data_IF_975543056597
#
_entry.id   IF_975543056597
#
_cell.length_a   1.000
_cell.length_b   1.000
_cell.length_c   1.000
_cell.angle_alpha   90.00
_cell.angle_beta   90.00
_cell.angle_gamma   90.00
#
_symmetry.space_group_name_H-M   'P 1'
#
loop_
_entity.id
_entity.type
_entity.pdbx_description
1 polymer ?
#
# COMPACT_ATOMS: atom_id res chain seq x y z
N UNK A 1 -7.52 -13.30 -18.60
CA UNK A 1 -8.10 -14.23 -17.98
C UNK A 1 -9.40 -15.48 -18.29
N UNK A 2 -10.28 -15.30 -18.82
CA UNK A 2 -11.75 -15.74 -18.73
C UNK A 2 -11.01 -16.01 -20.83
N UNK A 3 -10.71 -15.12 -21.50
CA UNK A 3 -10.76 -15.51 -23.13
C UNK A 3 -9.55 -16.47 -23.28
N UNK A 4 -8.60 -16.66 -22.23
CA UNK A 4 -8.14 -17.32 -22.26
C UNK A 4 -8.16 -18.88 -22.30
N UNK A 5 -9.24 -19.49 -21.20
CA UNK A 5 -9.71 -20.17 -20.58
C UNK A 5 -11.14 -20.81 -21.19
N UNK A 6 -12.24 -19.52 -21.79
CA UNK A 6 -12.94 -19.68 -22.59
C UNK A 6 -12.89 -18.79 -23.64
N UNK A 7 -12.33 -19.15 -24.71
CA UNK A 7 -12.45 -17.92 -26.04
C UNK A 7 -13.80 -17.66 -25.98
N UNK A 8 -14.35 -16.28 -26.25
CA UNK A 8 -15.76 -15.75 -26.70
C UNK A 8 -17.05 -15.80 -25.96
N UNK A 9 -16.64 -15.97 -24.57
CA UNK A 9 -17.58 -16.29 -23.92
C UNK A 9 -18.02 -14.92 -23.28
N UNK A 10 -17.39 -14.17 -22.79
CA UNK A 10 -17.07 -12.89 -22.42
C UNK A 10 -17.16 -11.78 -23.80
N UNK A 11 -16.67 -11.93 -24.84
CA UNK A 11 -16.71 -11.19 -26.17
C UNK A 11 -15.34 -10.69 -26.14
N UNK A 12 -14.29 -10.75 -27.29
CA UNK A 12 -13.46 -9.21 -27.50
C UNK A 12 -13.82 -8.31 -26.94
N UNK A 13 -12.06 -7.62 -26.15
CA UNK A 13 -12.21 -6.56 -25.12
C UNK A 13 -12.66 -5.44 -25.56
N UNK A 14 -12.79 -5.01 -26.50
CA UNK A 14 -13.85 -4.04 -26.98
C UNK A 14 -15.33 -3.75 -26.79
N UNK A 15 -16.03 -4.96 -27.46
CA UNK A 15 -17.13 -5.18 -27.05
C UNK A 15 -17.54 -5.45 -25.36
N UNK A 16 -16.51 -6.12 -24.47
CA UNK A 16 -16.16 -6.47 -23.22
C UNK A 16 -16.90 -4.82 -22.34
N UNK A 17 -15.87 -4.23 -23.17
CA UNK A 17 -16.04 -2.94 -22.30
C UNK A 17 -17.56 -1.92 -22.62
N UNK A 18 -17.41 -2.33 -23.74
CA UNK A 18 -18.81 -1.64 -24.43
C UNK A 18 -20.26 -2.28 -23.20
N UNK A 19 -20.20 -3.45 -23.87
CA UNK A 19 -21.51 -3.77 -22.63
C UNK A 19 -21.26 -3.91 -21.17
N UNK A 20 -20.40 -4.00 -20.41
CA UNK A 20 -19.97 -4.87 -19.44
C UNK A 20 -19.42 -3.17 -18.50
N UNK A 21 -17.94 -3.00 -18.96
CA UNK A 21 -17.32 -2.23 -18.60
C UNK A 21 -17.80 -0.75 -18.18
N UNK A 22 -18.20 -0.10 -19.21
CA UNK A 22 -18.39 1.07 -19.28
C UNK A 22 -20.26 1.44 -18.60
N UNK A 23 -20.99 0.45 -18.55
CA UNK A 23 -22.12 0.48 -18.44
C UNK A 23 -21.93 0.74 -16.26
N UNK A 24 -21.34 -0.56 -16.13
CA UNK A 24 -21.14 -0.61 -14.61
C UNK A 24 -20.40 0.43 -14.18
N UNK A 25 -18.80 1.04 -14.88
CA UNK A 25 -18.36 2.05 -14.13
C UNK A 25 -18.50 3.68 -14.35
N UNK A 26 -19.55 3.73 -15.34
CA UNK A 26 -20.18 5.21 -15.74
C UNK A 26 -21.61 5.30 -15.35
N UNK A 27 -22.15 4.51 -15.08
CA UNK A 27 -23.86 4.41 -15.34
C UNK A 27 -24.25 3.84 -13.87
N UNK A 28 -23.51 2.97 -13.19
CA UNK A 28 -23.73 2.41 -12.15
C UNK A 28 -25.47 1.05 -11.88
N UNK A 29 -24.91 0.98 -13.86
CA UNK A 29 -25.87 -0.02 -14.12
C UNK A 29 -26.04 -1.37 -13.61
N UNK A 30 -27.06 -1.96 -12.49
CA UNK A 30 -27.05 -2.94 -11.59
C UNK A 30 -27.48 -4.03 -12.45
N UNK A 31 -28.20 -4.15 -13.29
CA UNK A 31 -28.57 -4.88 -14.21
C UNK A 31 -27.51 -5.72 -15.09
N UNK A 32 -26.67 -4.92 -16.10
CA UNK A 32 -25.42 -5.18 -16.25
C UNK A 32 -24.25 -5.79 -15.12
N UNK A 33 -24.28 -5.48 -14.04
CA UNK A 33 -23.64 -5.62 -13.28
C UNK A 33 -24.34 -7.28 -12.94
N UNK A 34 -25.50 -7.69 -12.30
CA UNK A 34 -26.17 -8.84 -11.92
C UNK A 34 -25.89 -10.05 -13.50
N UNK A 35 -25.98 -9.39 -14.70
CA UNK A 35 -26.01 -10.26 -15.37
C UNK A 35 -24.87 -10.64 -16.23
N UNK A 36 -23.59 -9.96 -15.86
CA UNK A 36 -22.11 -10.42 -16.02
C UNK A 36 -21.83 -11.29 -14.50
N UNK A 37 -22.23 -11.30 -13.31
CA UNK A 37 -22.12 -11.95 -12.13
C UNK A 37 -22.86 -13.67 -12.53
N UNK A 38 -24.19 -13.53 -13.13
CA UNK A 38 -24.50 -14.69 -13.61
C UNK A 38 -23.82 -15.47 -14.46
N UNK A 39 -23.05 -14.57 -15.58
CA UNK A 39 -22.12 -15.48 -16.44
C UNK A 39 -20.69 -15.98 -16.17
N UNK A 40 -20.44 -15.14 -15.55
CA UNK A 40 -19.11 -15.10 -14.41
C UNK A 40 -19.32 -16.63 -13.38
N UNK A 41 -20.23 -16.15 -12.29
CA UNK A 41 -19.83 -17.36 -11.27
C UNK A 41 -20.25 -18.17 -11.49
N UNK A 42 -20.42 -19.52 -11.99
CA UNK A 42 -20.03 -20.74 -12.41
C UNK A 42 -18.74 -21.14 -12.77
N UNK A 43 -18.12 -20.18 -12.84
CA UNK A 43 -16.56 -20.40 -13.33
C UNK A 43 -15.31 -19.63 -12.36
N UNK A 44 -15.65 -18.86 -11.38
CA UNK A 44 -15.11 -17.88 -9.92
C UNK A 44 -15.75 -18.67 -8.89
N UNK A 45 -14.44 -19.51 -8.21
CA UNK A 45 -15.15 -19.46 -7.10
C UNK A 45 -14.22 -18.56 -5.53
N UNK A 46 -14.89 -17.90 -5.39
CA UNK A 46 -13.96 -16.56 -4.45
C UNK A 46 -14.39 -17.00 -2.45
N UNK A 47 -13.43 -17.37 -2.19
CA UNK A 47 -14.21 -17.50 -0.38
C UNK A 47 -13.28 -16.42 0.33
N UNK A 48 -13.86 -15.90 1.05
CA UNK A 48 -13.48 -14.85 1.86
C UNK A 48 -12.44 -15.58 3.01
N UNK A 49 -11.67 -15.20 3.62
CA UNK A 49 -10.83 -15.52 4.88
C UNK A 49 -11.81 -15.54 6.25
N UNK A 50 -12.53 -15.00 6.09
CA UNK A 50 -13.58 -15.03 6.84
C UNK A 50 -14.57 -15.48 7.38
N UNK A 51 -15.18 -16.27 6.35
CA UNK A 51 -16.15 -17.22 5.82
C UNK A 51 -15.71 -18.82 6.05
N UNK A 52 -14.05 -18.81 6.03
CA UNK A 52 -13.51 -20.50 5.87
C UNK A 52 -12.56 -20.69 7.14
N UNK A 53 -11.94 -19.46 7.27
CA UNK A 53 -11.46 -19.56 8.88
C UNK A 53 -11.86 -19.15 10.26
N UNK A 54 -12.81 -19.50 10.75
CA UNK A 54 -12.96 -19.63 12.00
C UNK A 54 -12.50 -19.13 13.37
N UNK A 55 -11.14 -20.16 12.51
CA UNK A 55 -9.78 -20.25 14.04
C UNK A 55 -9.06 -19.08 14.13
N UNK A 56 -9.01 -18.16 13.06
CA UNK A 56 -8.46 -17.16 13.12
C UNK A 56 -8.47 -16.43 13.86
N UNK A 57 -8.06 -15.44 15.17
CA UNK A 57 -7.71 -14.40 15.48
C UNK A 57 -8.51 -13.57 15.05
N UNK A 58 -9.18 -12.26 15.54
CA UNK A 58 -9.63 -11.02 14.97
C UNK A 58 -8.45 -10.35 14.83
N UNK A 59 -8.44 -9.39 13.45
CA UNK A 59 -7.42 -8.40 13.05
C UNK A 59 -7.81 -6.99 13.40
N UNK A 60 -7.21 -6.26 13.63
CA UNK A 60 -7.76 -4.96 14.36
C UNK A 60 -6.81 -3.75 13.21
N UNK A 61 -7.36 -3.00 12.51
CA UNK A 61 -6.85 -2.42 11.63
C UNK A 61 -6.76 -0.24 12.42
N UNK A 62 -5.74 0.08 12.42
CA UNK A 62 -5.65 1.09 12.92
C UNK A 62 -5.21 2.11 11.78
N UNK A 63 -5.55 3.60 12.26
CA UNK A 63 -5.01 4.44 10.93
C UNK A 63 -4.27 5.28 12.00
N UNK A 64 -2.60 5.73 12.31
CA UNK A 64 -2.10 6.68 12.89
C UNK A 64 -1.87 8.12 11.97
N UNK A 65 -2.43 9.36 12.59
CA UNK A 65 -2.34 10.68 11.95
C UNK A 65 -0.74 11.24 12.23
N UNK A 66 0.01 11.42 11.44
CA UNK A 66 1.24 12.31 11.68
C UNK A 66 1.22 13.57 11.18
N UNK A 67 1.32 14.95 11.48
CA UNK A 67 1.21 16.06 10.97
C UNK A 67 2.63 16.88 10.88
N UNK A 68 2.90 17.26 9.78
CA UNK A 68 4.23 17.88 9.33
C UNK A 68 4.05 19.17 10.14
N UNK A 69 5.35 19.52 11.08
CA UNK A 69 5.90 20.69 11.44
C UNK A 69 6.78 21.71 10.65
N UNK A 70 6.96 22.84 10.93
CA UNK A 70 8.18 22.97 10.35
C UNK A 70 8.96 23.22 9.05
N UNK A 71 9.59 22.95 8.74
CA UNK A 71 10.46 22.63 7.73
C UNK A 71 9.85 21.60 6.91
N UNK A 72 10.07 20.52 7.42
CA UNK A 72 8.82 19.23 6.25
C UNK A 72 7.30 19.75 5.52
N UNK A 73 6.85 20.89 6.53
CA UNK A 73 5.51 21.14 6.27
C UNK A 73 6.02 22.44 4.90
N UNK A 74 6.77 22.89 5.25
CA UNK A 74 7.22 23.74 3.77
C UNK A 74 7.77 23.31 2.64
N UNK A 75 8.45 22.51 3.19
CA UNK A 75 9.12 21.60 1.89
C UNK A 75 7.91 21.04 0.64
N UNK A 76 6.92 20.50 1.86
CA UNK A 76 5.50 19.32 1.29
C UNK A 76 4.58 20.87 0.32
N UNK A 77 4.70 22.04 1.04
CA UNK A 77 3.58 22.63 0.29
C UNK A 77 4.32 22.92 -0.75
N UNK A 78 5.78 23.35 -1.07
CA UNK A 78 6.40 24.23 -2.26
C UNK A 78 6.50 22.65 -3.27
N UNK A 79 6.48 21.63 -3.01
CA UNK A 79 6.65 20.46 -3.75
C UNK A 79 5.13 20.18 -4.60
N UNK A 80 3.97 20.34 -4.01
CA UNK A 80 2.77 20.28 -3.75
C UNK A 80 2.31 21.15 -4.80
N UNK A 81 2.66 22.45 -4.71
CA UNK A 81 2.64 23.75 -5.06
C UNK A 81 2.98 23.28 -6.70
N UNK A 82 4.30 23.45 -7.11
CA UNK A 82 5.12 22.96 -8.03
C UNK A 82 4.02 21.98 -9.14
N UNK A 83 4.01 20.89 -7.90
CA UNK A 83 3.22 19.72 -8.87
C UNK A 83 1.54 20.04 -9.55
N UNK A 84 0.95 20.88 -8.95
CA UNK A 84 -0.32 21.77 -8.93
C UNK A 84 -0.17 22.56 -10.34
N UNK A 85 0.68 23.45 -10.48
CA UNK A 85 1.59 24.32 -11.46
C UNK A 85 1.90 23.49 -12.67
N UNK A 86 2.47 22.33 -12.95
CA UNK A 86 2.64 21.43 -13.75
C UNK A 86 1.36 21.30 -14.31
N UNK A 87 0.28 20.36 -13.14
CA UNK A 87 -0.83 20.24 -13.96
C UNK A 87 -2.27 21.14 -14.36
N UNK A 88 -2.07 22.36 -13.81
CA UNK A 88 -2.26 23.10 -14.82
C UNK A 88 -1.77 23.73 -15.55
N UNK A 89 -0.47 24.17 -16.67
CA UNK A 89 -0.01 24.43 -17.25
C UNK A 89 -0.35 23.20 -18.35
N UNK A 90 -0.32 21.74 -18.30
CA UNK A 90 -0.20 20.95 -19.26
C UNK A 90 -2.01 20.70 -19.83
N UNK A 91 -1.80 20.83 -20.96
CA UNK A 91 -3.27 20.38 -21.24
C UNK A 91 -3.66 19.06 -21.64
N UNK A 92 -4.94 18.59 -21.26
CA UNK A 92 -5.09 16.86 -21.88
C UNK A 92 -4.55 16.34 -22.53
N UNK A 93 -4.50 17.01 -23.95
CA UNK A 93 -3.94 16.23 -25.10
C UNK A 93 -2.31 15.84 -24.73
N UNK A 94 -1.90 16.51 -23.77
CA UNK A 94 -0.45 16.83 -23.72
C UNK A 94 -0.05 15.70 -22.54
N UNK A 95 -0.90 15.27 -21.35
CA UNK A 95 -1.02 14.55 -20.33
C UNK A 95 -0.56 13.85 -20.11
N UNK A 96 -0.30 12.86 -21.68
CA UNK A 96 0.33 11.71 -22.09
C UNK A 96 1.72 11.59 -22.14
N UNK A 97 2.29 12.77 -22.83
CA UNK A 97 3.52 13.33 -22.82
C UNK A 97 4.62 13.39 -21.52
N UNK A 98 3.59 14.62 -20.68
CA UNK A 98 4.19 14.79 -19.28
C UNK A 98 3.68 13.72 -18.41
N UNK A 99 3.21 12.52 -18.36
CA UNK A 99 2.84 11.70 -17.52
C UNK A 99 3.95 10.90 -16.56
N UNK A 100 5.08 10.87 -17.28
CA UNK A 100 6.01 10.49 -16.26
C UNK A 100 6.91 11.04 -15.21
N UNK A 101 6.71 12.86 -15.84
CA UNK A 101 7.24 13.63 -14.95
C UNK A 101 6.07 14.32 -13.74
N UNK A 102 5.15 14.01 -14.31
CA UNK A 102 3.65 14.10 -12.92
C UNK A 102 3.63 13.20 -11.95
N UNK A 103 4.37 11.54 -12.75
CA UNK A 103 4.38 10.26 -11.78
C UNK A 103 4.97 10.83 -10.86
N UNK A 104 6.36 11.50 -11.12
CA UNK A 104 7.80 11.32 -10.48
C UNK A 104 7.56 12.78 -9.64
N UNK A 105 7.03 13.91 -9.83
CA UNK A 105 6.69 14.61 -8.59
C UNK A 105 5.87 14.07 -7.60
N UNK A 106 4.74 13.31 -7.92
CA UNK A 106 3.71 12.72 -7.41
C UNK A 106 4.56 11.82 -6.05
N UNK A 107 5.54 11.24 -6.82
CA UNK A 107 6.51 10.14 -5.97
C UNK A 107 7.42 10.56 -5.09
N UNK A 108 7.66 12.03 -5.49
CA UNK A 108 8.53 13.32 -4.47
C UNK A 108 8.02 13.51 -3.80
N UNK A 109 6.71 14.13 -3.56
CA UNK A 109 6.03 14.24 -2.54
C UNK A 109 5.19 13.19 -1.64
N UNK A 110 5.46 11.81 -2.26
CA UNK A 110 5.08 10.98 -0.75
C UNK A 110 6.44 10.54 -0.39
N UNK A 111 7.45 10.36 -0.84
CA UNK A 111 8.88 10.67 -0.40
C UNK A 111 9.07 11.79 0.85
N UNK A 112 8.64 12.64 0.66
CA UNK A 112 8.79 14.21 1.36
C UNK A 112 7.61 13.37 2.60
N UNK A 113 6.27 13.04 2.49
CA UNK A 113 5.92 12.52 3.22
C UNK A 113 6.61 11.33 4.22
N UNK A 114 7.43 10.45 3.95
CA UNK A 114 7.78 9.66 4.82
C UNK A 114 9.01 9.86 5.76
N UNK A 115 9.83 11.01 4.75
CA UNK A 115 11.53 11.26 5.52
C UNK A 115 11.81 12.50 4.23
N UNK A 116 12.02 13.59 4.58
CA UNK A 116 12.39 14.68 2.98
C UNK A 116 13.58 14.90 2.56
N UNK A 117 14.96 13.93 3.70
CA UNK A 117 16.35 13.23 3.61
C UNK A 117 16.16 12.32 2.48
N UNK A 118 14.91 11.64 1.96
CA UNK A 118 14.47 10.87 1.11
C UNK A 118 14.65 11.73 -0.89
N UNK A 119 14.74 13.15 -0.38
CA UNK A 119 14.79 14.57 -1.93
C UNK A 119 15.74 15.11 -1.73
N UNK A 120 16.27 15.44 -0.21
CA UNK A 120 17.25 16.67 -0.15
C UNK A 120 18.22 16.03 1.21
N UNK A 121 19.35 15.71 0.44
CA UNK A 121 20.65 15.09 0.97
C UNK A 121 20.77 16.25 2.06
N UNK A 122 20.76 17.30 2.58
CA UNK A 122 21.33 18.60 3.54
C UNK A 122 20.29 18.65 4.37
N UNK A 123 19.23 17.77 4.39
CA UNK A 123 17.56 18.02 5.11
C UNK A 123 18.27 17.34 6.55
N UNK A 124 17.97 18.09 7.70
CA UNK A 124 18.85 18.12 9.02
C UNK A 124 17.62 18.08 10.01
N UNK A 125 15.90 18.14 9.42
CA UNK A 125 14.66 18.25 10.31
C UNK A 125 14.68 16.98 10.25
N UNK A 126 13.45 16.64 11.75
CA UNK A 126 12.53 16.07 11.95
C UNK A 126 11.45 14.94 10.84
N UNK A 127 11.57 13.81 10.74
CA UNK A 127 10.10 13.52 10.20
C UNK A 127 9.00 12.86 11.24
N UNK A 128 7.74 13.49 11.59
CA UNK A 128 7.07 13.39 12.43
C UNK A 128 6.09 11.77 12.21
N UNK A 129 6.26 11.50 10.93
CA UNK A 129 5.95 10.05 10.28
C UNK A 129 6.56 8.69 11.24
N UNK A 130 8.51 9.61 11.11
CA UNK A 130 9.21 8.38 11.36
C UNK A 130 9.76 8.60 12.65
N UNK A 131 9.07 9.25 13.51
CA UNK A 131 9.26 9.66 15.22
C UNK A 131 8.10 8.46 15.62
N UNK A 132 6.51 8.71 14.82
CA UNK A 132 6.05 7.49 15.44
C UNK A 132 6.10 6.86 14.94
N UNK A 133 6.60 6.34 14.15
CA UNK A 133 7.27 5.06 13.45
C UNK A 133 7.80 4.26 14.47
N UNK A 134 8.99 5.36 15.15
CA UNK A 134 10.04 4.31 15.89
C UNK A 134 9.20 4.34 17.44
N UNK A 135 8.55 5.21 17.61
CA UNK A 135 7.86 5.04 19.29
C UNK A 135 6.49 3.56 18.82
N UNK A 136 6.00 3.07 17.94
CA UNK A 136 5.35 1.97 17.94
C UNK A 136 6.38 0.95 17.46
N UNK A 137 7.43 1.13 17.46
CA UNK A 137 8.30 -0.37 17.46
C UNK A 137 8.97 -0.04 18.91
N UNK A 138 8.99 0.74 19.46
CA UNK A 138 9.79 0.45 20.96
C UNK A 138 8.44 0.07 21.47
N UNK A 139 7.63 0.35 21.90
CA UNK A 139 6.48 -0.23 22.86
C UNK A 139 6.45 -1.45 22.07
N UNK A 140 6.39 -1.94 20.69
CA UNK A 140 5.84 -3.35 20.25
C UNK A 140 6.94 -4.75 20.66
N UNK A 141 8.16 -3.59 20.34
CA UNK A 141 9.28 -4.45 21.38
C UNK A 141 9.15 -4.41 22.63
N UNK A 142 9.32 -4.03 23.30
CA UNK A 142 9.18 -3.97 24.63
C UNK A 142 7.94 -4.72 25.25
N UNK A 143 6.74 -4.57 24.89
CA UNK A 143 6.07 -5.39 24.95
C UNK A 143 5.88 -6.96 25.02
N UNK A 144 6.64 -7.12 24.25
CA UNK A 144 7.35 -8.45 23.59
C UNK A 144 6.42 -9.34 22.21
N UNK A 145 6.19 -8.25 21.26
CA UNK A 145 5.46 -8.19 20.28
C UNK A 145 6.71 -8.20 19.28
N UNK A 146 5.85 -9.23 18.27
CA UNK A 146 7.04 -9.36 16.87
C UNK A 146 6.34 -8.17 16.14
N UNK A 147 7.27 -7.30 15.68
CA UNK A 147 6.68 -6.16 14.29
C UNK A 147 7.28 -6.61 12.89
N UNK A 148 5.73 -6.62 11.84
CA UNK A 148 6.54 -6.59 10.44
C UNK A 148 6.49 -4.64 10.38
N UNK A 149 7.26 -4.42 9.68
CA UNK A 149 7.48 -3.38 9.05
C UNK A 149 7.71 -2.71 7.56
N UNK A 150 6.21 -2.80 7.12
CA UNK A 150 6.46 -2.32 4.94
C UNK A 150 6.54 -1.19 4.85
N UNK A 151 7.28 -1.02 4.07
CA UNK A 151 7.58 0.19 3.25
C UNK A 151 8.28 0.07 1.17
N UNK A 152 7.50 0.91 0.33
CA UNK A 152 7.55 0.70 -0.87
C UNK A 152 9.02 1.46 -1.05
N UNK A 153 9.61 2.35 -0.37
CA UNK A 153 10.59 3.12 -0.62
C UNK A 153 11.51 2.24 0.54
N UNK A 154 12.63 1.31 -0.07
CA UNK A 154 13.89 0.59 0.49
C UNK A 154 15.31 1.87 1.21
N UNK A 155 14.61 2.72 0.72
CA UNK A 155 15.14 3.83 1.13
C UNK A 155 15.17 4.42 2.71
N UNK A 156 13.90 4.46 2.67
CA UNK A 156 13.07 4.76 4.16
C UNK A 156 13.39 3.71 4.86
N UNK A 157 13.22 2.06 4.64
CA UNK A 157 13.79 0.89 5.47
C UNK A 157 15.46 1.48 5.83
N UNK A 158 16.00 1.65 4.83
CA UNK A 158 17.32 1.97 5.52
C UNK A 158 17.39 3.70 6.31
N UNK A 159 16.77 4.38 6.25
CA UNK A 159 16.46 5.20 7.28
C UNK A 159 16.28 4.81 8.68
N UNK A 160 15.01 4.29 8.59
CA UNK A 160 14.42 2.97 9.54
C UNK A 160 15.83 2.33 10.61
N UNK A 161 16.28 1.75 9.61
CA UNK A 161 17.28 0.25 10.03
C UNK A 161 18.19 0.90 10.79
N UNK A 162 18.80 2.40 10.45
CA UNK A 162 20.09 2.93 10.80
C UNK A 162 19.14 4.02 12.20
N UNK A 163 18.33 4.33 12.76
CA UNK A 163 17.62 4.52 13.85
C UNK A 163 17.64 3.69 14.48
N UNK A 164 16.98 2.60 14.55
CA UNK A 164 17.17 1.63 15.27
C UNK A 164 18.71 1.32 15.64
N UNK A 165 19.36 0.95 14.97
CA UNK A 165 20.63 0.69 15.03
C UNK A 165 21.44 1.75 15.90
N UNK A 166 20.84 2.92 15.83
CA UNK A 166 21.15 4.11 16.97
C UNK A 166 20.64 3.93 18.06
N UNK A 167 19.60 3.19 18.21
CA UNK A 167 18.54 2.81 19.56
C UNK A 167 19.40 1.18 20.06
N UNK A 168 19.94 0.77 19.44
CA UNK A 168 20.47 -0.99 20.19
C UNK A 168 19.51 -1.58 19.90
N UNK A 169 18.22 -1.71 18.67
CA UNK A 169 17.53 -2.23 18.53
C UNK A 169 17.33 -3.01 17.73
N UNK A 170 18.16 -4.69 18.08
CA UNK A 170 17.95 -5.28 16.47
C UNK A 170 16.92 -5.40 15.61
N UNK A 171 17.01 -5.88 14.32
CA UNK A 171 16.16 -5.94 13.55
C UNK A 171 16.55 -6.87 12.80
N UNK A 172 15.46 -7.54 11.72
CA UNK A 172 15.47 -7.87 10.21
C UNK A 172 15.22 -6.71 9.13
N UNK A 173 15.92 -7.21 8.24
CA UNK A 173 15.82 -6.87 6.74
C UNK A 173 15.95 -7.31 5.49
N UNK A 174 14.00 -6.96 4.70
CA UNK A 174 14.53 -8.11 3.73
C UNK A 174 14.11 -7.21 2.37
N UNK A 175 14.68 -6.80 1.58
CA UNK A 175 14.37 -6.07 0.33
C UNK A 175 14.49 -7.09 -1.10
N UNK A 176 14.29 -5.93 -1.91
CA UNK A 176 14.23 -7.00 -3.57
C UNK A 176 15.51 -7.95 -3.77
N UNK A 177 16.40 -7.23 -3.25
CA UNK A 177 17.78 -7.98 -3.82
C UNK A 177 18.15 -8.91 -2.80
N UNK A 178 17.53 -9.06 -1.48
CA UNK A 178 18.10 -10.31 -1.08
C UNK A 178 17.86 -11.19 -1.33
N UNK A 179 18.87 -12.69 -1.60
CA UNK A 179 18.95 -13.71 -1.99
C UNK A 179 18.13 -14.64 -2.08
N UNK A 180 17.18 -15.78 -2.45
CA UNK A 180 16.55 -16.36 -2.61
C UNK A 180 16.90 -16.97 -0.84
N UNK A 181 17.42 -17.72 -0.70
CA UNK A 181 18.33 -18.45 0.52
C UNK A 181 18.27 -17.80 2.10
N UNK A 182 18.76 -16.74 1.59
CA UNK A 182 18.88 -15.57 2.83
C UNK A 182 17.22 -15.18 3.08
N UNK A 183 16.30 -14.83 2.16
CA UNK A 183 14.68 -14.70 2.64
C UNK A 183 14.30 -16.42 3.50
N UNK A 184 14.48 -17.56 2.99
CA UNK A 184 14.15 -18.32 3.99
C UNK A 184 14.48 -18.23 5.07
N UNK A 185 16.32 -17.89 4.95
CA UNK A 185 16.89 -17.92 6.72
C UNK A 185 16.32 -17.15 8.07
N UNK A 186 15.90 -15.61 7.22
CA UNK A 186 15.54 -14.89 7.77
C UNK A 186 14.05 -14.99 8.42
N UNK A 187 13.61 -15.76 7.52
CA UNK A 187 11.85 -15.96 7.36
C UNK A 187 12.12 -16.77 8.95
N UNK A 188 12.60 -18.30 8.77
CA UNK A 188 12.75 -19.08 10.01
C UNK A 188 13.32 -18.20 11.27
N UNK A 189 14.34 -17.83 11.43
CA UNK A 189 14.96 -17.02 12.21
C UNK A 189 13.81 -16.30 12.90
N UNK A 190 13.24 -15.69 12.46
CA UNK A 190 12.65 -14.20 12.76
C UNK A 190 11.08 -14.99 13.89
N UNK A 191 10.99 -16.32 13.72
CA UNK A 191 10.24 -17.25 14.07
C UNK A 191 10.84 -17.48 15.79
N UNK A 192 12.19 -18.30 15.75
CA UNK A 192 13.18 -18.52 17.00
C UNK A 192 14.02 -17.54 17.65
N UNK A 193 14.25 -16.38 17.03
CA UNK A 193 15.29 -15.53 17.73
C UNK A 193 14.50 -14.78 18.77
N UNK A 194 15.22 -13.91 19.03
CA UNK A 194 14.83 -12.49 20.36
C UNK A 194 14.68 -11.41 19.10
N UNK A 195 14.86 -11.21 17.62
CA UNK A 195 14.61 -10.21 17.19
C UNK A 195 12.98 -10.17 16.78
N UNK A 196 12.78 -8.67 17.52
CA UNK A 196 11.14 -8.10 17.59
C UNK A 196 10.96 -7.37 16.11
N UNK A 197 11.56 -6.81 15.47
CA UNK A 197 11.49 -5.94 14.03
C UNK A 197 11.97 -6.50 12.91
N UNK A 198 11.26 -6.65 12.40
CA UNK A 198 11.35 -6.83 10.71
C UNK A 198 11.47 -5.38 9.36
N UNK A 199 12.15 -5.22 8.97
CA UNK A 199 11.91 -4.46 8.08
C UNK A 199 11.94 -4.86 6.64
N UNK A 200 10.74 -4.70 5.86
CA UNK A 200 10.34 -5.41 4.76
C UNK A 200 9.96 -4.52 3.42
N UNK A 201 10.75 -4.72 2.40
CA UNK A 201 10.24 -4.35 1.07
C UNK A 201 9.12 -4.56 0.74
N UNK A 202 7.65 -4.03 0.17
CA UNK A 202 7.01 -4.34 -0.25
C UNK A 202 6.89 -5.29 -1.80
N UNK A 203 7.31 -5.02 -1.92
CA UNK A 203 7.79 -5.62 -3.20
C UNK A 203 8.42 -7.00 -3.71
N UNK A 204 9.56 -7.26 -2.18
CA UNK A 204 10.00 -8.46 -1.50
C UNK A 204 8.87 -9.13 -0.51
N UNK A 205 7.99 -8.81 0.20
CA UNK A 205 6.82 -9.18 0.55
C UNK A 205 5.39 -9.56 -0.10
N UNK A 206 5.99 -9.89 -1.02
CA UNK A 206 4.98 -10.36 -2.26
C UNK A 206 5.33 -12.78 -2.35
N UNK A 207 6.24 -12.69 -2.06
CA UNK A 207 6.77 -13.78 -1.78
C UNK A 207 6.83 -14.55 -0.55
N UNK A 208 5.79 -15.34 -1.36
CA UNK A 208 5.14 -16.66 0.12
C UNK A 208 5.60 -16.81 1.19
N UNK A 209 6.57 -15.67 1.95
CA UNK A 209 6.88 -15.94 3.66
C UNK A 209 5.70 -16.41 4.27
N UNK A 210 6.44 -16.84 5.02
CA UNK A 210 5.19 -17.28 6.41
C UNK A 210 6.07 -16.45 7.92
N UNK A 211 5.77 -15.58 8.22
CA UNK A 211 6.05 -14.43 9.39
C UNK A 211 4.25 -14.16 10.41
N UNK A 212 4.25 -15.79 10.48
CA UNK A 212 3.17 -15.96 11.90
C UNK A 212 3.61 -15.59 13.36
N UNK A 213 4.77 -15.40 13.21
CA UNK A 213 5.24 -14.96 14.26
C UNK A 213 4.81 -13.47 14.86
N UNK A 214 4.89 -12.64 13.43
CA UNK A 214 4.41 -11.31 14.04
C UNK A 214 3.01 -11.42 15.00
N UNK A 215 2.93 -9.88 15.54
CA UNK A 215 0.99 -10.15 16.03
C UNK A 215 1.24 -8.41 15.46
N UNK A 216 2.14 -7.40 15.15
CA UNK A 216 1.97 -5.88 14.66
C UNK A 216 2.62 -5.64 13.68
N UNK A 217 1.68 -5.59 12.55
CA UNK A 217 2.24 -5.07 10.69
C UNK A 217 1.96 -3.02 10.99
N UNK A 218 3.43 -2.53 10.56
CA UNK A 218 3.13 -1.53 10.81
C UNK A 218 3.47 -1.51 8.85
N UNK A 219 2.57 -0.57 8.39
CA UNK A 219 2.44 -0.11 6.80
C UNK A 219 3.01 1.23 6.71
N UNK A 220 4.15 1.43 6.51
CA UNK A 220 4.94 3.08 6.53
C UNK A 220 3.98 4.01 5.71
N UNK A 221 4.20 3.23 4.38
CA UNK A 221 3.44 4.54 3.60
C UNK A 221 2.05 3.57 2.52
N UNK A 222 1.32 4.30 2.87
CA UNK A 222 0.07 3.87 1.62
C UNK A 222 0.76 3.61 0.51
N UNK A 223 -0.18 1.94 -0.20
CA UNK A 223 0.28 1.58 -1.49
C UNK A 223 -1.18 1.82 -2.59
N UNK A 224 -0.60 2.19 -3.62
CA UNK A 224 -1.70 2.14 -4.82
C UNK A 224 -2.80 0.79 -4.92
N UNK A 225 -1.77 -0.06 -4.68
CA UNK A 225 -2.61 -1.41 -4.69
C UNK A 225 -2.74 -1.74 -3.48
N UNK A 226 -4.33 -1.69 -3.05
CA UNK A 226 -4.33 -2.47 -1.49
C UNK A 226 -4.54 -3.66 -1.36
N UNK A 227 -4.73 -4.63 -2.47
CA UNK A 227 -4.59 -6.17 -2.46
C UNK A 227 -3.24 -6.39 -1.99
N UNK A 228 -1.80 -5.83 -2.94
CA UNK A 228 -0.82 -6.02 -2.22
C UNK A 228 -0.16 -5.54 -0.87
N UNK A 229 -1.00 -4.70 -0.47
CA UNK A 229 -1.03 -4.41 1.00
C UNK A 229 -1.40 -5.30 1.80
N UNK A 230 -2.68 -5.67 1.26
CA UNK A 230 -3.67 -6.95 2.30
C UNK A 230 -2.42 -7.97 1.94
N UNK A 231 -2.00 -8.84 0.66
CA UNK A 231 -1.38 -9.69 1.38
C UNK A 231 -0.08 -10.10 1.69
N UNK A 232 0.63 -8.81 2.10
CA UNK A 232 2.03 -8.20 3.13
C UNK A 232 1.22 -8.27 4.64
N UNK A 233 0.11 -8.06 4.86
CA UNK A 233 -0.49 -8.10 5.92
C UNK A 233 -0.99 -9.43 6.16
N UNK A 234 -1.11 -10.04 5.14
CA UNK A 234 -1.51 -11.79 5.15
C UNK A 234 -0.12 -12.67 5.51
N UNK A 235 1.33 -12.31 5.61
CA UNK A 235 2.12 -12.64 6.10
C UNK A 235 2.09 -13.23 7.45
N UNK A 236 1.64 -12.02 8.12
CA UNK A 236 1.29 -12.46 9.67
C UNK A 236 0.05 -13.15 10.01
N UNK A 237 -1.32 -12.28 9.57
CA UNK A 237 -2.74 -13.08 9.58
C UNK A 237 -2.77 -14.34 8.36
N UNK A 238 -2.58 -15.29 8.87
CA UNK A 238 -2.48 -16.66 7.98
C UNK A 238 -2.84 -18.06 8.87
N UNK A 239 -3.39 -19.04 8.44
CA UNK A 239 -3.27 -20.20 9.26
C UNK A 239 -1.78 -20.31 9.94
N UNK A 240 -2.20 -20.55 11.24
CA UNK A 240 -1.16 -21.02 12.53
C UNK A 240 -1.06 -19.63 13.28
N UNK A 241 -1.47 -18.41 12.70
CA UNK A 241 -1.72 -17.40 13.65
C UNK A 241 -2.24 -17.62 14.84
N UNK A 242 -1.93 -17.39 16.32
CA UNK A 242 -2.50 -17.44 17.39
C UNK A 242 -2.86 -16.45 18.21
N UNK A 243 -2.28 -15.44 18.24
CA UNK A 243 -2.58 -14.08 18.64
C UNK A 243 -3.74 -13.21 18.11
N UNK A 244 -4.02 -12.06 18.35
CA UNK A 244 -4.81 -11.08 17.41
C UNK A 244 -3.51 -9.85 16.66
N UNK A 245 -3.92 -9.90 15.67
CA UNK A 245 -3.14 -9.18 14.57
C UNK A 245 -3.62 -7.62 14.75
N UNK A 246 -2.27 -6.85 15.22
CA UNK A 246 -2.74 -5.62 15.09
C UNK A 246 -2.18 -4.42 13.88
N UNK A 247 -2.59 -4.34 12.69
CA UNK A 247 -2.49 -3.61 11.74
C UNK A 247 -2.50 -2.06 11.60
N UNK A 248 -0.69 -1.33 11.87
CA UNK A 248 -0.76 0.05 11.98
C UNK A 248 -1.10 0.62 10.23
N UNK A 249 -1.52 1.75 10.12
CA UNK A 249 -1.41 2.74 8.71
C UNK A 249 -1.02 3.64 9.41
N UNK A 250 0.23 4.05 8.59
CA UNK A 250 0.97 5.37 9.26
C UNK A 250 0.64 6.54 8.06
N UNK A 251 0.01 7.98 8.36
CA UNK A 251 -0.51 8.25 7.34
C UNK A 251 -0.26 9.81 7.58
N UNK A 252 0.69 10.73 6.68
CA UNK A 252 0.61 11.88 7.04
C UNK A 252 -0.59 12.50 6.93
N UNK A 253 -1.31 13.27 7.42
CA UNK A 253 -2.71 14.15 7.45
C UNK A 253 -2.25 15.61 6.54
N UNK A 254 -3.38 15.70 6.08
CA UNK A 254 -3.22 16.76 4.96
C UNK A 254 -2.85 16.98 3.67
N UNK A 255 -2.22 15.77 3.24
CA UNK A 255 -1.20 15.15 2.37
C UNK A 255 -1.60 14.15 0.91
N UNK A 256 -1.32 14.58 0.37
CA UNK A 256 -1.69 13.35 -0.48
C UNK A 256 -1.46 11.34 -0.40
N UNK A 257 -1.20 11.50 0.45
CA UNK A 257 -1.66 10.33 0.89
C UNK A 257 -2.46 9.78 2.13
N UNK A 258 -3.39 11.09 2.41
CA UNK A 258 -4.37 11.16 3.35
C UNK A 258 -5.71 11.14 1.97
N UNK A 259 -5.11 11.46 0.97
CA UNK A 259 -6.19 11.35 -0.15
C UNK A 259 -5.59 10.34 -0.94
N UNK A 260 -4.76 9.33 -0.96
CA UNK A 260 -4.99 7.97 -1.46
C UNK A 260 -5.27 6.96 -0.44
N UNK A 261 -5.23 7.11 0.88
CA UNK A 261 -6.31 6.21 1.63
C UNK A 261 -8.18 6.46 1.22
N UNK A 262 -8.06 7.94 0.75
CA UNK A 262 -9.43 7.95 0.72
C UNK A 262 -10.12 7.18 -0.60
N UNK A 263 -9.41 7.59 -1.81
CA UNK A 263 -9.19 7.10 -2.79
C UNK A 263 -9.13 5.36 -2.68
N UNK A 264 -8.52 4.74 -2.36
CA UNK A 264 -8.48 3.13 -1.81
C UNK A 264 -9.78 3.53 -1.22
N UNK A 265 -10.09 3.82 -0.28
CA UNK A 265 -11.58 3.04 0.47
C UNK A 265 -12.58 3.46 -0.61
N UNK A 266 -12.66 4.24 -1.32
CA UNK A 266 -13.99 4.92 -2.35
C UNK A 266 -14.00 3.49 -3.43
N UNK A 267 -12.73 3.16 -3.83
CA UNK A 267 -12.54 1.90 -4.61
C UNK A 267 -13.09 0.85 -4.28
N UNK A 268 -12.78 0.54 -2.71
CA UNK A 268 -12.85 -0.68 -1.82
C UNK A 268 -14.34 -0.90 -2.21
N UNK A 269 -15.07 0.20 -1.78
CA UNK A 269 -16.56 -0.04 -1.63
C UNK A 269 -16.82 0.05 -2.62
N UNK A 270 -16.74 0.30 -4.18
CA UNK A 270 -16.63 -0.29 -5.65
C UNK A 270 -16.61 -1.55 -5.92
N UNK A 271 -15.33 -1.92 -5.37
CA UNK A 271 -14.82 -3.54 -5.43
C UNK A 271 -15.47 -4.27 -4.89
N UNK A 272 -16.23 -3.67 -3.77
CA UNK A 272 -16.96 -5.06 -2.92
C UNK A 272 -18.91 -5.34 -3.56
N UNK A 273 -18.89 -4.33 -4.22
CA UNK A 273 -20.48 -4.26 -5.11
C UNK A 273 -19.80 -4.89 -6.57
N UNK A 274 -18.75 -4.83 -7.17
CA UNK A 274 -18.07 -5.80 -8.41
C UNK A 274 -17.10 -6.63 -8.22
N UNK A 275 -17.16 -7.67 -8.70
CA UNK A 275 -16.54 -9.18 -8.05
C UNK A 275 -14.94 -8.61 -8.70
N UNK A 276 -14.65 -7.44 -9.27
CA UNK A 276 -13.04 -7.20 -9.45
C UNK A 276 -12.65 -6.94 -8.52
N UNK A 277 -11.40 -6.75 -8.24
CA UNK A 277 -10.29 -6.44 -7.59
C UNK A 277 -9.70 -4.91 -7.77
N UNK A 278 -10.56 -3.69 -8.65
CA UNK A 278 -9.62 -2.70 -9.13
C UNK A 278 -8.32 -2.60 -8.96
N UNK A 279 -7.14 -3.28 -9.51
CA UNK A 279 -6.45 -2.33 -9.45
C UNK A 279 -6.42 -0.97 -9.51
N UNK A 280 -5.65 0.09 -8.53
CA UNK A 280 -5.42 1.40 -8.80
C UNK A 280 -3.65 1.14 -9.10
N UNK A 281 -3.07 1.54 -10.11
CA UNK A 281 -2.04 1.81 -10.61
C UNK A 281 -1.34 3.30 -10.42
N UNK A 282 -0.75 4.10 -10.45
CA UNK A 282 -0.21 4.45 -10.73
C UNK A 282 -0.30 5.21 -11.83
N UNK A 283 -0.23 4.38 -13.10
CA UNK A 283 -0.26 4.77 -14.52
C UNK A 283 -1.78 4.63 -14.68
N UNK A 284 -2.22 4.72 -14.32
CA UNK A 284 -4.19 4.39 -14.70
C UNK A 284 -4.83 5.66 -13.62
N UNK A 285 -4.04 7.01 -13.61
CA UNK A 285 -4.68 8.09 -13.20
C UNK A 285 -4.43 8.84 -13.89
N UNK A 286 -6.17 9.64 -13.95
CA UNK A 286 -6.10 10.55 -14.98
C UNK A 286 -5.66 12.28 -14.13
N UNK A 287 -5.52 13.33 -15.04
CA UNK A 287 -4.94 14.55 -14.35
C UNK A 287 -5.97 14.86 -13.28
N UNK A 288 -7.36 15.09 -13.25
CA UNK A 288 -8.20 15.13 -12.03
C UNK A 288 -7.98 14.04 -11.43
N UNK A 289 -7.88 13.17 -11.21
CA UNK A 289 -7.75 12.28 -10.19
C UNK A 289 -6.52 12.44 -9.43
N UNK A 290 -5.60 12.99 -9.58
CA UNK A 290 -4.30 13.43 -9.67
C UNK A 290 -4.23 15.23 -8.69
N UNK A 291 -5.57 15.95 -9.27
CA UNK A 291 -5.61 17.19 -8.91
C UNK A 291 -6.41 16.65 -7.53
N UNK A 292 -7.34 15.90 -7.58
CA UNK A 292 -8.14 15.65 -6.42
C UNK A 292 -7.24 15.02 -5.08
N UNK A 293 -6.14 14.23 -5.66
CA UNK A 293 -4.92 13.70 -4.66
C UNK A 293 -4.51 14.77 -3.89
N UNK A 294 -4.11 16.08 -4.48
CA UNK A 294 -3.49 17.29 -4.01
C UNK A 294 -4.64 18.16 -3.20
N UNK A 295 -5.70 17.95 -3.34
CA UNK A 295 -6.76 18.15 -2.16
C UNK A 295 -7.76 19.54 -2.86
N UNK A 296 -8.15 19.26 -4.17
CA UNK A 296 -9.35 19.58 -5.11
C UNK A 296 -10.30 18.83 -6.04
#
# INVERSE_FOLDING_TARGET
>A
IFDYLMPGSLFGYQKFRRVFELPILKAENQETLENLRKLTAPFILRRLKKDVLKDLPDKLETVVYSRFEGEQKALYAANARKLKMLLEKTADEDYAGERMQILAELTRLRQICCDPSLCYEDYGGGSAKLDSCLQLLEEGGESGHKVLLFSQFTSMLEIIGKRLSEREIPFHRLIGSTPKEERAFLSESFKTDDVKVFLISLKAGGTGLNLTAADIVIHFDPWWNVAAQNQATDRAYRIGQKKQVTVFRLIAKHTVEENILKLQESKRLLAEQVISEGMVSPGSLSREDILKLLGE
#
